data_IF_998262746249
#
_entry.id   IF_998262746249
#
_cell.length_a   1.000
_cell.length_b   1.000
_cell.length_c   1.000
_cell.angle_alpha   90.00
_cell.angle_beta   90.00
_cell.angle_gamma   90.00
#
_symmetry.space_group_name_H-M   'P 1'
#
loop_
_entity.id
_entity.type
_entity.pdbx_description
1 polymer ?
#
# COMPACT_ATOMS: atom_id res chain seq x y z
N UNK A 1 -14.87 2.82 5.85
CA UNK A 1 -13.56 2.59 4.89
C UNK A 1 -13.80 1.00 4.08
N UNK A 2 -13.91 0.58 2.92
CA UNK A 2 -13.43 -0.33 2.10
C UNK A 2 -12.38 -0.74 2.71
N UNK A 3 -11.84 -1.50 2.81
CA UNK A 3 -10.59 -2.13 3.54
C UNK A 3 -10.07 -3.09 1.69
N UNK A 4 -9.27 -2.21 0.81
CA UNK A 4 -8.90 -2.95 -0.06
C UNK A 4 -8.18 -4.48 0.19
N UNK A 5 -8.72 -5.59 0.01
CA UNK A 5 -8.72 -7.19 -0.20
C UNK A 5 -7.70 -7.27 -1.06
N UNK A 6 -6.46 -7.17 -0.64
CA UNK A 6 -4.99 -7.86 -2.15
C UNK A 6 -5.65 -8.82 -1.42
N UNK A 7 -5.53 -9.77 -2.67
CA UNK A 7 -5.68 -11.20 -2.25
C UNK A 7 -4.35 -11.58 -2.57
N UNK A 8 -3.46 -11.79 -1.55
CA UNK A 8 -2.21 -11.83 -1.61
C UNK A 8 -2.09 -12.95 -1.46
N UNK A 9 -3.01 -14.40 -1.61
CA UNK A 9 -3.21 -16.03 -1.45
C UNK A 9 -2.81 -16.46 -2.21
N UNK A 10 -2.11 -16.46 -3.80
CA UNK A 10 -2.14 -17.59 -4.42
C UNK A 10 -0.85 -17.46 -5.20
N UNK A 11 -0.20 -16.97 -4.60
CA UNK A 11 0.85 -17.04 -5.42
C UNK A 11 2.39 -17.56 -4.60
N UNK A 12 2.18 -18.13 -3.46
CA UNK A 12 3.22 -19.03 -3.06
C UNK A 12 3.85 -20.31 -3.41
N UNK A 13 2.93 -20.71 -4.33
CA UNK A 13 3.19 -22.01 -4.89
C UNK A 13 3.92 -22.10 -5.96
N UNK A 14 4.36 -21.26 -6.70
CA UNK A 14 4.90 -21.02 -8.12
C UNK A 14 6.46 -20.87 -8.02
N UNK A 15 7.00 -20.92 -6.83
CA UNK A 15 8.40 -20.15 -6.86
C UNK A 15 9.62 -21.48 -5.95
N UNK A 16 8.92 -22.94 -6.08
CA UNK A 16 10.00 -24.15 -6.18
C UNK A 16 10.35 -24.32 -7.31
N UNK A 17 11.02 -23.80 -8.45
CA UNK A 17 11.76 -24.58 -9.19
C UNK A 17 11.93 -24.18 -10.88
N UNK A 18 11.74 -22.82 -11.63
CA UNK A 18 12.13 -22.85 -12.63
C UNK A 18 12.70 -21.61 -13.34
N UNK A 19 13.83 -21.60 -13.33
CA UNK A 19 14.56 -20.23 -14.03
C UNK A 19 14.52 -20.22 -14.79
N UNK A 20 13.15 -19.76 -15.38
CA UNK A 20 12.29 -18.93 -16.83
C UNK A 20 12.94 -17.18 -16.28
N UNK A 21 13.84 -17.37 -17.17
CA UNK A 21 13.97 -15.35 -17.75
C UNK A 21 13.15 -14.81 -17.38
N UNK A 22 12.66 -13.99 -15.51
CA UNK A 22 11.56 -13.64 -15.98
C UNK A 22 12.23 -11.77 -16.25
N UNK A 23 11.29 -11.98 -17.28
CA UNK A 23 11.51 -9.92 -17.47
C UNK A 23 11.62 -9.16 -16.64
N UNK A 24 12.60 -7.89 -16.16
CA UNK A 24 12.72 -7.35 -15.48
C UNK A 24 11.83 -6.40 -15.26
N UNK A 25 10.94 -6.40 -16.22
CA UNK A 25 9.99 -5.28 -15.95
C UNK A 25 8.39 -6.00 -15.76
N UNK A 26 7.95 -5.55 -14.72
CA UNK A 26 6.29 -5.74 -14.90
C UNK A 26 5.28 -4.98 -16.00
N UNK A 27 4.81 -5.35 -16.69
CA UNK A 27 3.68 -4.73 -17.84
C UNK A 27 2.91 -4.25 -17.18
N UNK A 28 2.00 -3.40 -17.19
CA UNK A 28 0.64 -2.48 -17.02
C UNK A 28 -0.26 -3.54 -16.53
N UNK A 29 -0.67 -4.90 -17.54
CA UNK A 29 -1.24 -5.69 -17.61
C UNK A 29 -0.88 -6.73 -16.34
N UNK A 30 0.29 -7.07 -15.87
CA UNK A 30 0.46 -7.82 -14.72
C UNK A 30 1.11 -6.99 -13.48
N UNK A 31 1.10 -5.48 -13.31
CA UNK A 31 0.37 -4.85 -12.23
C UNK A 31 -0.91 -4.81 -12.22
N UNK A 32 -2.18 -4.43 -13.13
CA UNK A 32 -3.08 -4.70 -12.66
C UNK A 32 -3.66 -6.03 -11.85
N UNK A 33 -3.09 -7.49 -12.98
CA UNK A 33 -3.44 -8.54 -12.11
C UNK A 33 -2.83 -8.64 -10.73
N UNK A 34 -1.98 -8.18 -10.22
CA UNK A 34 -0.89 -8.17 -8.52
C UNK A 34 -1.79 -7.24 -7.83
N UNK A 35 -2.68 -6.15 -8.50
CA UNK A 35 -3.32 -5.15 -7.06
C UNK A 35 -4.75 -5.74 -7.60
N UNK A 36 -5.43 -6.73 -8.59
CA UNK A 36 -6.59 -7.15 -8.53
C UNK A 36 -7.11 -6.23 -9.01
N UNK A 37 -6.98 -5.12 -10.23
CA UNK A 37 -7.69 -4.18 -10.33
C UNK A 37 -7.79 -4.35 -11.90
N UNK A 38 -8.52 -3.56 -12.89
CA UNK A 38 -8.72 -3.56 -14.66
C UNK A 38 -7.86 -2.61 -14.96
N UNK A 39 -6.99 -2.50 -16.03
CA UNK A 39 -6.26 -1.81 -16.72
C UNK A 39 -6.91 -0.64 -16.70
N UNK A 40 -7.82 -0.27 -17.08
CA UNK A 40 -8.17 0.74 -17.39
C UNK A 40 -8.64 1.62 -15.84
N UNK A 41 -8.45 0.60 -14.38
CA UNK A 41 -8.61 1.32 -13.27
C UNK A 41 -7.49 1.53 -12.78
N UNK A 42 -6.50 1.06 -13.00
CA UNK A 42 -5.19 0.79 -12.97
C UNK A 42 -4.46 2.11 -12.48
N UNK A 43 -4.65 3.36 -13.31
CA UNK A 43 -3.38 4.67 -13.48
C UNK A 43 -4.58 5.52 -12.24
N UNK A 44 -5.73 5.21 -11.81
CA UNK A 44 -6.24 5.85 -10.63
C UNK A 44 -6.01 5.30 -9.32
N UNK A 45 -5.75 3.85 -9.52
CA UNK A 45 -5.18 3.16 -8.32
C UNK A 45 -4.07 3.24 -8.35
N UNK A 46 -3.20 3.11 -8.78
CA UNK A 46 -1.71 3.53 -8.94
C UNK A 46 -1.58 5.08 -8.12
N UNK A 47 -2.19 5.82 -8.85
CA UNK A 47 -1.42 7.27 -7.88
C UNK A 47 -1.95 7.41 -6.50
N UNK A 48 -3.28 6.65 -6.16
CA UNK A 48 -3.64 6.99 -4.47
C UNK A 48 -2.58 5.82 -3.78
N UNK A 49 -2.07 4.39 -4.47
CA UNK A 49 -1.07 3.59 -3.85
C UNK A 49 0.39 4.49 -3.73
N UNK A 50 0.54 5.07 -4.71
CA UNK A 50 2.10 6.17 -4.69
C UNK A 50 1.79 7.10 -3.75
N UNK A 51 0.68 8.01 -3.72
CA UNK A 51 0.24 8.94 -2.51
C UNK A 51 0.33 8.18 -1.32
N UNK A 52 -0.23 7.16 -1.09
CA UNK A 52 -0.89 6.95 0.38
C UNK A 52 0.01 5.76 1.06
N UNK A 53 0.54 4.90 0.07
CA UNK A 53 1.35 4.21 0.61
C UNK A 53 3.14 3.78 -0.32
N UNK A 54 3.38 4.83 -1.02
CA UNK A 54 4.66 5.02 -1.27
C UNK A 54 4.72 4.08 -2.77
N UNK A 55 4.21 3.45 -3.36
CA UNK A 55 3.96 2.63 -4.35
C UNK A 55 4.88 2.79 -5.45
N UNK A 56 6.01 2.07 -5.92
CA UNK A 56 6.77 2.44 -6.97
C UNK A 56 6.25 3.17 -8.17
N UNK A 57 6.55 4.17 -9.17
CA UNK A 57 6.28 4.92 -10.06
C UNK A 57 6.80 3.82 -11.41
N UNK A 58 6.02 3.87 -12.67
CA UNK A 58 6.51 3.47 -13.56
C UNK A 58 8.10 4.05 -14.19
N UNK A 59 8.77 3.28 -15.00
CA UNK A 59 9.95 3.65 -15.60
C UNK A 59 9.62 4.84 -16.29
N UNK A 60 10.90 5.90 -16.43
CA UNK A 60 10.67 7.08 -17.26
C UNK A 60 11.22 6.24 -18.34
N UNK A 61 10.46 7.09 -19.96
CA UNK A 61 10.40 6.85 -21.17
C UNK A 61 8.98 5.88 -21.59
N UNK A 62 8.86 4.92 -20.77
CA UNK A 62 7.69 3.90 -20.69
C UNK A 62 6.54 3.93 -19.47
N UNK A 63 6.08 4.40 -19.40
CA UNK A 63 4.60 4.74 -18.89
C UNK A 63 3.74 3.32 -18.20
N UNK A 64 3.90 2.74 -19.09
CA UNK A 64 3.37 1.07 -18.59
C UNK A 64 4.27 -0.11 -18.44
N UNK A 65 5.26 0.15 -17.84
CA UNK A 65 6.35 -0.55 -16.94
C UNK A 65 6.66 -0.29 -15.92
N UNK A 66 7.27 -1.11 -15.10
CA UNK A 66 7.57 -0.99 -13.55
C UNK A 66 8.67 -2.00 -13.40
N UNK A 67 9.55 -1.88 -12.47
CA UNK A 67 10.24 -2.27 -12.57
C UNK A 67 10.17 -3.58 -11.26
N UNK A 68 10.64 -4.84 -11.97
CA UNK A 68 9.66 -5.70 -11.11
C UNK A 68 10.50 -6.18 -9.39
N UNK A 69 11.53 -6.11 -9.50
CA UNK A 69 12.83 -5.54 -8.49
C UNK A 69 11.58 -4.61 -7.12
N UNK A 70 11.90 -3.46 -7.76
CA UNK A 70 10.87 -2.50 -7.18
C UNK A 70 9.54 -2.79 -6.81
N UNK A 71 8.65 -3.20 -7.30
CA UNK A 71 7.25 -3.76 -6.97
C UNK A 71 7.48 -4.93 -5.63
N UNK A 72 8.62 -6.07 -6.32
CA UNK A 72 8.71 -7.10 -5.25
C UNK A 72 9.20 -6.53 -4.11
N UNK A 73 9.90 -5.76 -3.77
CA UNK A 73 10.20 -5.37 -2.89
C UNK A 73 9.48 -4.56 -1.78
N UNK A 74 8.73 -3.77 -2.59
CA UNK A 74 7.51 -3.34 -2.20
C UNK A 74 6.22 -3.88 -1.62
N UNK A 75 5.90 -5.07 -2.05
CA UNK A 75 5.24 -6.19 -1.66
C UNK A 75 5.92 -6.84 -0.74
N UNK A 76 6.85 -7.34 -0.51
CA UNK A 76 7.44 -7.64 0.57
C UNK A 76 7.62 -6.85 1.81
N UNK A 77 7.75 -5.82 1.79
CA UNK A 77 8.16 -4.94 3.04
C UNK A 77 6.27 -4.49 3.53
N UNK A 78 5.63 -4.58 2.63
CA UNK A 78 4.15 -4.17 2.90
C UNK A 78 3.19 -5.27 3.63
N UNK A 79 3.80 -6.41 3.24
CA UNK A 79 3.40 -7.99 3.58
C UNK A 79 3.74 -8.26 4.77
N UNK A 80 5.21 -7.62 5.14
CA UNK A 80 5.87 -7.33 6.36
C UNK A 80 5.35 -6.57 7.34
N UNK A 81 4.61 -5.39 7.18
CA UNK A 81 4.19 -4.92 7.97
C UNK A 81 3.12 -5.11 8.18
N UNK A 82 1.85 -6.25 7.36
CA UNK A 82 0.78 -6.63 7.55
C UNK A 82 0.97 -7.69 8.52
N UNK A 83 1.56 -8.38 8.89
CA UNK A 83 2.15 -9.45 10.00
C UNK A 83 2.23 -8.64 11.07
N UNK A 84 2.75 -7.63 11.33
CA UNK A 84 3.13 -7.11 12.49
C UNK A 84 0.83 -6.56 12.63
N UNK A 85 1.42 -6.96 14.20
CA UNK A 85 -0.28 -6.17 14.91
C UNK A 85 -0.19 -4.39 14.99
N UNK A 86 -0.69 -4.20 13.64
CA UNK A 86 -0.71 -2.75 13.37
C UNK A 86 -1.69 -2.47 13.98
N UNK A 87 -1.94 -1.82 15.37
CA UNK A 87 -2.56 -1.26 16.02
C UNK A 87 -2.95 0.36 15.58
N UNK A 88 -3.94 -0.45 14.49
CA UNK A 88 -4.68 0.80 13.33
C UNK A 88 -5.25 1.45 14.58
N UNK A 89 -4.78 3.13 14.99
CA UNK A 89 -5.76 3.61 15.77
C UNK A 89 -6.73 4.44 14.89
N UNK A 90 -7.72 4.22 14.61
CA UNK A 90 -9.17 5.22 13.95
C UNK A 90 -8.79 6.52 13.93
N UNK A 91 -8.65 6.89 13.00
CA UNK A 91 -8.80 8.15 12.59
C UNK A 91 -9.47 8.81 13.75
N UNK A 92 -10.85 8.73 14.08
CA UNK A 92 -11.68 9.04 14.98
C UNK A 92 -10.95 9.11 15.88
N UNK A 93 -10.01 8.28 16.86
CA UNK A 93 -9.53 8.26 17.49
C UNK A 93 -7.86 8.97 18.41
N UNK A 94 -8.02 9.86 16.85
CA UNK A 94 -6.78 10.73 17.21
C UNK A 94 -7.61 12.22 17.04
N UNK A 95 -8.60 11.99 16.37
CA UNK A 95 -9.36 13.32 16.18
C UNK A 95 -10.47 13.44 18.20
N UNK A 96 -10.87 12.69 18.22
CA UNK A 96 -11.18 12.53 20.12
C UNK A 96 -10.12 13.12 20.73
N UNK A 97 -9.07 12.60 20.95
CA UNK A 97 -7.79 12.77 21.78
C UNK A 97 -7.47 14.09 21.56
N UNK A 98 -6.95 14.55 20.05
CA UNK A 98 -7.16 15.83 19.65
C UNK A 98 -7.85 17.16 20.60
N UNK A 99 -9.20 16.66 20.84
CA UNK A 99 -10.08 17.20 21.14
C UNK A 99 -10.57 17.29 22.81
N UNK A 100 -10.22 16.19 23.33
CA UNK A 100 -9.51 16.09 24.85
C UNK A 100 -8.57 17.20 25.28
N UNK A 101 -7.50 16.87 24.62
CA UNK A 101 -6.70 17.65 25.04
C UNK A 101 -6.54 19.20 24.97
N UNK A 102 -7.65 20.16 23.44
CA UNK A 102 -7.70 21.03 23.72
C UNK A 102 -8.57 21.63 24.89
N UNK A 103 -9.33 20.86 25.18
CA UNK A 103 -10.12 20.96 26.31
C UNK A 103 -10.03 20.94 27.52
N UNK A 104 -8.62 19.79 27.86
CA UNK A 104 -7.79 20.04 28.98
C UNK A 104 -6.88 21.30 29.33
N UNK A 105 -6.60 21.59 27.98
CA UNK A 105 -5.43 22.93 27.68
C UNK A 105 -6.92 24.16 28.25
N UNK A 106 -7.64 24.09 27.86
CA UNK A 106 -8.58 25.51 28.34
C UNK A 106 -9.34 25.38 29.40
N UNK A 107 -9.56 24.18 30.19
CA UNK A 107 -9.99 24.18 31.67
C UNK A 107 -9.45 23.74 32.84
N UNK A 108 -7.92 23.10 32.43
CA UNK A 108 -7.11 22.79 33.42
C UNK A 108 -6.10 24.01 33.76
N UNK A 109 -6.38 24.84 32.88
CA UNK A 109 -5.30 26.29 33.42
C UNK A 109 -6.12 27.04 33.75
N UNK A 110 -7.15 26.77 34.92
CA UNK A 110 -7.80 27.57 35.25
C UNK A 110 -8.24 27.13 37.06
N UNK A 111 -7.40 26.22 37.43
CA UNK A 111 -7.49 25.86 38.30
C UNK A 111 -6.04 25.92 39.53
N UNK A 112 -5.70 27.17 39.43
CA UNK A 112 -4.38 27.64 40.77
C UNK A 112 -5.31 28.85 41.01
#
# INVERSE_FOLDING_TARGET
MRVVRIHAHNLRILNKGCAMEQSPLYLASEVAALLGCSLATLPAKWRRLNRDHGFPRPLPGNGNAWSRYLVNEWIDTTDAERDLPRERRPRRAVAIEQQRQALEARYAGGMV
#
